data_IF_457646333224
#
_entry.id   IF_457646333224
#
_cell.length_a   1.000
_cell.length_b   1.000
_cell.length_c   1.000
_cell.angle_alpha   90.00
_cell.angle_beta   90.00
_cell.angle_gamma   90.00
#
_symmetry.space_group_name_H-M   'P 1'
#
loop_
_entity.id
_entity.type
_entity.pdbx_description
1 polymer ?
#
# COMPACT_ATOMS: atom_id res chain seq x y z
N UNK A 1 -8.59 17.84 -19.05
CA UNK A 1 -8.93 17.39 -17.61
C UNK A 1 -8.03 16.03 -17.69
N UNK A 2 -7.47 16.48 -16.69
CA UNK A 2 -5.38 15.81 -16.66
C UNK A 2 -5.91 14.26 -16.71
N UNK A 3 -4.72 13.72 -17.42
CA UNK A 3 -4.35 12.59 -17.19
C UNK A 3 -3.67 12.38 -15.71
N UNK A 4 -4.20 11.51 -15.04
CA UNK A 4 -3.61 11.41 -14.10
C UNK A 4 -2.44 10.46 -14.02
N UNK A 5 -1.22 11.17 -14.05
CA UNK A 5 0.11 10.66 -14.66
C UNK A 5 0.40 9.46 -13.04
N UNK A 6 0.01 8.16 -13.23
CA UNK A 6 0.44 7.90 -12.15
C UNK A 6 2.11 7.28 -12.22
N UNK A 7 2.43 7.35 -11.35
CA UNK A 7 3.46 6.96 -10.81
C UNK A 7 3.71 5.19 -10.23
N UNK A 8 4.48 4.36 -10.56
CA UNK A 8 5.01 2.75 -10.41
C UNK A 8 5.92 2.91 -9.40
N UNK A 9 5.77 2.82 -7.73
CA UNK A 9 7.26 3.45 -7.06
C UNK A 9 7.83 1.84 -7.12
N UNK A 10 7.39 0.69 -7.21
CA UNK A 10 8.53 -0.45 -7.15
C UNK A 10 7.47 -1.13 -6.63
N UNK A 11 7.75 -2.94 -6.71
CA UNK A 11 7.32 -3.81 -6.64
C UNK A 11 7.56 -4.10 -5.07
N UNK A 12 6.58 -4.84 -3.99
CA UNK A 12 7.17 -5.56 -2.73
C UNK A 12 6.37 -6.73 -2.99
N UNK A 13 6.97 -7.73 -2.08
CA UNK A 13 6.47 -9.04 -1.92
C UNK A 13 6.01 -9.00 -0.40
N UNK A 14 4.85 -9.40 -0.40
CA UNK A 14 4.39 -9.87 1.12
C UNK A 14 4.80 -10.92 1.94
N UNK A 15 5.84 -11.00 3.09
CA UNK A 15 6.81 -11.76 3.32
C UNK A 15 5.94 -12.42 4.04
N UNK A 16 6.11 -14.13 4.09
CA UNK A 16 5.61 -15.37 4.82
C UNK A 16 6.00 -15.50 6.15
N UNK A 17 5.07 -15.47 7.07
CA UNK A 17 5.68 -15.35 8.43
C UNK A 17 4.17 -14.96 9.37
N UNK A 18 4.45 -15.05 10.91
CA UNK A 18 3.77 -14.52 11.60
C UNK A 18 3.45 -13.03 11.78
N UNK A 19 4.71 -12.41 11.32
CA UNK A 19 4.46 -10.61 11.35
C UNK A 19 4.58 -10.84 9.76
N UNK A 20 3.93 -10.35 8.77
CA UNK A 20 4.24 -10.33 7.51
C UNK A 20 3.81 -8.92 6.86
N UNK A 21 4.95 -8.51 6.31
CA UNK A 21 5.51 -7.18 5.76
C UNK A 21 5.72 -7.36 4.35
N UNK A 22 5.59 -5.70 4.40
CA UNK A 22 5.89 -5.53 2.63
C UNK A 22 6.99 -4.68 2.81
N UNK A 23 8.00 -4.79 1.98
CA UNK A 23 8.56 -3.91 1.44
C UNK A 23 8.55 -2.42 1.04
N UNK A 24 8.86 -1.12 1.61
CA UNK A 24 8.45 0.04 0.70
C UNK A 24 9.46 0.59 -0.25
N UNK A 25 9.45 0.75 -1.37
CA UNK A 25 9.99 0.75 -2.18
C UNK A 25 10.86 2.52 -2.03
N UNK A 26 12.21 2.41 -2.71
CA UNK A 26 12.64 3.77 -2.38
C UNK A 26 12.10 4.74 -3.12
N UNK A 27 11.26 5.21 -4.05
CA UNK A 27 10.64 5.98 -4.44
C UNK A 27 9.76 6.70 -3.32
N UNK A 28 8.98 5.67 -2.55
CA UNK A 28 8.12 6.26 -1.84
C UNK A 28 8.60 6.91 -0.38
N UNK A 29 9.70 6.14 -0.37
CA UNK A 29 11.01 7.09 0.59
C UNK A 29 11.39 8.25 0.40
N UNK A 30 12.08 8.43 -0.86
CA UNK A 30 12.73 9.39 -1.28
C UNK A 30 11.31 10.46 -1.61
N UNK A 31 10.22 10.13 -2.22
CA UNK A 31 9.31 11.38 -2.36
C UNK A 31 8.64 11.91 -1.21
N UNK A 32 8.91 11.06 -0.02
CA UNK A 32 8.24 11.59 1.63
C UNK A 32 6.97 11.07 1.93
N UNK A 33 6.47 10.48 1.20
CA UNK A 33 5.30 9.93 1.16
C UNK A 33 5.36 9.08 2.28
N UNK A 34 6.03 8.47 2.61
CA UNK A 34 6.09 7.82 4.04
C UNK A 34 7.32 7.70 4.27
N UNK A 35 7.71 7.61 5.81
CA UNK A 35 9.08 7.86 6.73
C UNK A 35 9.56 7.15 7.42
N UNK A 36 10.60 6.35 7.83
CA UNK A 36 11.26 6.05 8.67
C UNK A 36 10.98 6.63 10.44
N UNK A 37 10.63 5.93 11.28
CA UNK A 37 9.98 6.41 12.41
C UNK A 37 8.78 7.60 12.69
N UNK A 38 7.89 6.83 11.54
CA UNK A 38 6.59 7.57 11.78
C UNK A 38 5.73 6.66 11.48
N UNK A 39 4.80 6.42 12.35
CA UNK A 39 3.76 6.07 11.54
C UNK A 39 3.00 5.85 9.95
N UNK A 40 2.90 4.35 9.75
CA UNK A 40 2.28 4.03 8.30
C UNK A 40 0.87 3.59 8.83
N UNK A 41 -0.03 4.73 8.56
CA UNK A 41 -1.33 4.22 8.06
C UNK A 41 -1.74 3.28 7.13
N UNK A 42 -2.75 2.48 7.51
CA UNK A 42 -3.21 1.32 6.43
C UNK A 42 -5.02 1.67 7.05
N UNK A 43 -5.30 1.95 5.38
CA UNK A 43 -6.22 1.69 4.99
C UNK A 43 -7.02 1.15 3.97
N UNK A 44 -8.26 1.10 3.74
CA UNK A 44 -8.75 0.82 2.29
C UNK A 44 -10.00 2.11 1.57
N UNK A 45 -10.01 2.50 0.42
CA UNK A 45 -11.21 3.04 -0.34
C UNK A 45 -12.25 2.25 -0.38
N UNK A 46 -13.52 2.56 0.14
CA UNK A 46 -14.46 2.15 0.48
C UNK A 46 -15.04 1.50 -1.00
N UNK A 47 -15.13 2.36 -1.86
CA UNK A 47 -16.03 1.76 -3.05
C UNK A 47 -15.24 0.73 -4.24
N UNK A 48 -14.01 0.84 -4.44
CA UNK A 48 -12.98 0.17 -5.05
C UNK A 48 -12.72 -1.18 -4.14
N UNK A 49 -12.36 -0.90 -3.13
CA UNK A 49 -11.54 -1.56 -1.87
C UNK A 49 -10.50 -2.33 -2.14
N UNK A 50 -9.83 -0.95 -2.36
CA UNK A 50 -8.60 -0.96 -2.92
C UNK A 50 -7.35 -0.74 -1.45
N UNK A 51 -6.21 -1.22 -0.85
CA UNK A 51 -5.31 -1.10 -0.18
C UNK A 51 -5.00 0.73 -0.35
N UNK A 52 -4.72 1.18 0.94
CA UNK A 52 -3.56 2.66 0.90
C UNK A 52 -3.23 2.35 1.65
N UNK A 53 -1.82 3.18 1.67
CA UNK A 53 -0.84 3.56 2.70
C UNK A 53 -0.66 4.93 3.00
N UNK A 54 -0.88 5.88 3.89
CA UNK A 54 -0.55 6.97 4.12
C UNK A 54 0.08 7.48 5.14
N UNK A 55 0.84 8.82 5.21
CA UNK A 55 1.74 9.03 6.21
C UNK A 55 0.58 9.71 7.77
N UNK A 56 -0.60 9.94 7.51
CA UNK A 56 -1.10 10.10 8.52
C UNK A 56 -2.86 9.27 8.34
N UNK A 57 -3.51 9.64 9.23
CA UNK A 57 -5.31 8.52 9.88
C UNK A 57 -5.37 9.59 8.01
N UNK A 58 -5.94 8.81 7.16
CA UNK A 58 -7.24 9.47 6.20
C UNK A 58 -8.73 9.67 6.54
N UNK A 59 -8.84 10.98 6.84
CA UNK A 59 -10.39 11.18 7.50
C UNK A 59 -10.90 11.21 6.74
N UNK A 60 -11.12 11.23 5.25
CA UNK A 60 -12.22 11.66 4.36
C UNK A 60 -13.51 10.34 4.44
N UNK A 61 -14.39 10.12 4.24
CA UNK A 61 -15.80 9.08 3.91
C UNK A 61 -15.68 8.24 2.97
N UNK A 62 -14.35 8.71 2.15
CA UNK A 62 -14.27 7.35 0.88
C UNK A 62 -12.92 6.45 1.35
N UNK A 63 -12.82 6.80 2.82
CA UNK A 63 -11.45 5.58 3.18
C UNK A 63 -11.70 5.02 4.69
N UNK A 64 -11.46 3.65 4.95
CA UNK A 64 -11.33 3.30 6.21
C UNK A 64 -10.03 2.98 7.08
N UNK A 65 -9.80 3.60 7.69
CA UNK A 65 -8.63 3.44 8.82
C UNK A 65 -8.89 1.85 9.69
N UNK A 66 -7.96 1.21 9.39
CA UNK A 66 -7.49 -0.29 9.28
C UNK A 66 -7.25 -0.61 11.20
N UNK A 67 -5.36 0.51 10.78
CA UNK A 67 -4.08 0.29 11.67
C UNK A 67 -3.31 1.04 11.24
N UNK A 68 -2.41 1.51 12.26
CA UNK A 68 -1.10 1.95 11.94
C UNK A 68 0.37 1.32 12.32
N UNK A 69 1.25 1.43 11.96
CA UNK A 69 2.65 0.33 11.92
C UNK A 69 3.91 1.24 11.16
N UNK A 70 4.50 1.27 12.42
CA UNK A 70 6.13 1.48 12.09
C UNK A 70 6.62 1.28 10.67
N UNK A 71 7.11 1.86 9.67
CA UNK A 71 7.87 2.02 8.87
C UNK A 71 9.77 1.54 9.50
N UNK A 72 10.09 0.21 9.15
CA UNK A 72 11.17 -0.12 9.62
C UNK A 72 12.78 0.61 9.00
N UNK A 73 13.70 0.72 9.74
CA UNK A 73 14.84 1.39 8.95
C UNK A 73 15.50 0.60 7.92
N UNK A 74 16.72 0.52 7.14
CA UNK A 74 17.74 -0.19 6.61
C UNK A 74 18.23 -1.44 7.03
N UNK A 75 18.19 -1.47 8.20
CA UNK A 75 18.73 -2.93 8.55
C UNK A 75 17.46 -3.95 8.58
N UNK A 76 16.06 -3.94 8.36
CA UNK A 76 15.34 -4.32 8.06
C UNK A 76 14.53 -4.14 6.60
N UNK A 77 15.74 -3.60 5.84
CA UNK A 77 15.19 -3.77 4.48
C UNK A 77 13.74 -2.70 4.24
N UNK A 78 13.47 -1.63 5.15
CA UNK A 78 12.58 -0.84 5.15
C UNK A 78 11.15 -1.58 5.07
N UNK A 79 11.04 -2.07 5.48
CA UNK A 79 9.87 -2.88 6.06
C UNK A 79 9.03 -2.77 6.09
N UNK A 80 7.53 -2.33 6.11
CA UNK A 80 6.07 -2.31 6.78
C UNK A 80 5.66 -2.99 7.18
N UNK A 81 4.56 -3.60 8.07
CA UNK A 81 3.93 -4.99 8.61
C UNK A 81 2.75 -4.24 8.28
N UNK A 82 1.84 -5.36 7.66
CA UNK A 82 0.73 -5.10 7.37
C UNK A 82 -0.51 -5.39 8.29
N UNK A 83 -1.57 -4.99 8.56
CA UNK A 83 -2.58 -5.04 9.50
C UNK A 83 -2.65 -6.96 9.04
N UNK A 84 -3.25 -7.97 10.09
CA UNK A 84 -3.47 -8.77 10.18
C UNK A 84 -4.97 -9.05 9.82
N UNK A 85 -5.85 -7.97 9.79
CA UNK A 85 -7.43 -7.66 8.84
C UNK A 85 -7.41 -7.57 7.52
N UNK A 86 -6.17 -7.94 6.52
CA UNK A 86 -5.60 -7.40 5.80
C UNK A 86 -5.69 -9.02 4.88
N UNK A 87 -5.56 -10.00 5.56
CA UNK A 87 -5.57 -11.39 5.39
C UNK A 87 -6.69 -12.01 5.74
N UNK A 88 -6.84 -12.90 4.42
CA UNK A 88 -8.26 -13.88 4.60
C UNK A 88 -8.13 -14.90 5.66
N UNK A 89 -6.87 -15.27 6.37
CA UNK A 89 -7.14 -16.27 7.72
C UNK A 89 -7.20 -15.58 8.85
N UNK A 90 -7.39 -13.93 9.06
CA UNK A 90 -7.88 -13.29 10.23
C UNK A 90 -9.00 -13.88 10.75
N UNK A 91 -8.99 -14.61 12.04
CA UNK A 91 -9.91 -15.03 12.45
C UNK A 91 -10.59 -13.98 13.98
N UNK A 92 -9.94 -13.10 13.95
CA UNK A 92 -10.51 -11.42 14.14
C UNK A 92 -10.54 -12.28 16.20
N UNK A 93 -9.72 -11.80 16.89
CA UNK A 93 -9.37 -11.15 18.25
C UNK A 93 -10.04 -10.32 19.06
N UNK A 94 -11.38 -9.91 18.96
CA UNK A 94 -12.13 -9.00 19.79
C UNK A 94 -11.77 -7.53 19.32
N UNK A 95 -11.34 -7.26 18.51
CA UNK A 95 -11.06 -5.74 18.53
C UNK A 95 -12.48 -4.73 17.49
N UNK A 96 -13.11 -4.39 18.52
CA UNK A 96 -14.49 -3.32 18.54
C UNK A 96 -14.17 -2.67 17.62
N UNK A 97 -12.91 -1.89 17.19
CA UNK A 97 -12.83 -0.43 16.91
C UNK A 97 -13.04 -0.11 15.10
N UNK A 98 -12.70 -1.06 14.35
CA UNK A 98 -13.66 -1.66 13.31
C UNK A 98 -14.82 -1.77 12.76
N UNK A 99 -15.98 -1.20 12.57
CA UNK A 99 -17.01 -1.67 12.27
C UNK A 99 -17.36 -2.90 11.09
N UNK A 100 -16.60 -3.07 10.13
CA UNK A 100 -16.72 -3.09 8.93
C UNK A 100 -15.70 -4.29 8.36
N UNK A 101 -15.50 -5.07 8.04
CA UNK A 101 -14.44 -6.01 7.64
C UNK A 101 -13.99 -5.57 5.95
N UNK A 102 -12.48 -5.34 6.19
CA UNK A 102 -11.65 -5.39 5.06
C UNK A 102 -12.15 -6.46 3.84
N UNK A 103 -12.39 -5.32 2.93
CA UNK A 103 -13.20 -5.77 1.64
C UNK A 103 -11.85 -7.11 0.74
N UNK A 104 -12.34 -8.01 0.05
CA UNK A 104 -11.47 -9.00 -0.29
C UNK A 104 -10.65 -8.89 -1.31
N UNK A 105 -11.16 -7.59 -2.28
CA UNK A 105 -10.22 -6.97 -3.12
C UNK A 105 -8.72 -6.19 -2.53
N UNK A 106 -9.16 -5.99 -0.83
CA UNK A 106 -7.96 -4.77 -0.47
C UNK A 106 -7.02 -6.10 0.55
N UNK A 107 -7.72 -7.31 0.32
CA UNK A 107 -6.59 -8.91 0.92
C UNK A 107 -5.38 -9.00 0.26
N UNK A 108 -4.54 -9.65 0.78
CA UNK A 108 -3.58 -9.92 0.44
C UNK A 108 -3.48 -11.51 0.85
N UNK A 109 -2.49 -12.07 0.12
CA UNK A 109 -2.03 -13.30 0.49
C UNK A 109 -0.85 -13.97 1.09
N UNK A 110 0.22 -14.75 1.58
CA UNK A 110 1.50 -14.60 1.76
C UNK A 110 2.25 -14.62 0.83
N UNK A 111 3.38 -14.16 0.50
CA UNK A 111 3.92 -14.14 -0.71
C UNK A 111 3.11 -13.37 -2.15
N UNK A 112 2.09 -12.92 -1.83
CA UNK A 112 1.76 -12.21 -2.68
C UNK A 112 2.78 -11.02 -3.18
N UNK A 113 2.98 -10.61 -4.35
CA UNK A 113 3.37 -9.53 -4.99
C UNK A 113 2.37 -8.64 -5.13
N UNK A 114 3.09 -7.00 -4.66
CA UNK A 114 1.82 -5.93 -4.65
C UNK A 114 2.66 -5.01 -5.18
N UNK A 115 2.14 -3.98 -5.80
CA UNK A 115 2.46 -3.01 -6.36
C UNK A 115 2.74 -1.53 -5.90
N UNK A 116 3.04 -0.41 -5.41
CA UNK A 116 2.82 0.69 -4.67
C UNK A 116 2.93 1.62 -5.91
N UNK A 117 1.60 2.17 -6.18
CA UNK A 117 1.29 3.06 -7.11
C UNK A 117 0.80 4.46 -6.39
N UNK A 118 1.39 5.53 -6.63
CA UNK A 118 0.69 6.80 -6.70
C UNK A 118 0.32 7.65 -7.76
N UNK A 119 -0.32 9.10 -7.64
CA UNK A 119 -0.46 10.36 -8.53
C UNK A 119 0.57 11.27 -7.81
N UNK A 120 0.98 12.31 -8.57
CA UNK A 120 1.66 13.33 -8.22
C UNK A 120 0.68 14.11 -7.07
N UNK A 121 -0.42 14.45 -7.24
CA UNK A 121 -1.34 14.75 -6.09
C UNK A 121 -1.66 13.89 -4.78
N UNK A 122 -1.42 12.39 -4.94
CA UNK A 122 -1.15 12.01 -3.74
C UNK A 122 0.12 12.28 -2.93
N UNK A 123 1.28 11.94 -3.62
CA UNK A 123 2.42 12.48 -3.22
C UNK A 123 3.00 13.92 -2.39
N UNK A 124 1.84 14.82 -2.85
CA UNK A 124 1.93 15.97 -2.66
C UNK A 124 1.10 16.68 -1.60
N UNK A 125 0.14 16.19 -1.49
CA UNK A 125 -0.73 15.89 -0.31
C UNK A 125 -0.75 16.07 0.97
N UNK A 126 -1.22 16.02 2.21
CA UNK A 126 -1.32 16.19 3.33
C UNK A 126 -2.30 15.49 4.35
N UNK A 127 -2.72 13.96 4.53
CA UNK A 127 -1.86 13.11 4.24
C UNK A 127 -1.37 12.89 3.37
N UNK A 128 0.22 12.53 2.71
CA UNK A 128 0.80 12.13 1.91
C UNK A 128 0.11 10.29 1.70
N UNK A 129 -0.37 9.62 0.31
CA UNK A 129 -0.61 7.93 0.28
C UNK A 129 -0.09 7.61 -1.03
N UNK A 130 -0.15 6.52 -0.85
CA UNK A 130 0.08 5.13 -1.76
C UNK A 130 -0.71 4.56 -2.12
N UNK A 131 -1.29 4.29 -3.34
CA UNK A 131 -2.20 2.56 -3.70
C UNK A 131 -1.21 1.26 -2.86
N UNK A 132 -1.36 0.40 -2.79
CA UNK A 132 -0.92 -1.56 -2.67
C UNK A 132 -2.04 -2.33 -3.20
N UNK A 133 -1.49 -2.54 -4.48
CA UNK A 133 -2.39 -2.92 -5.68
C UNK A 133 -1.52 -4.59 -6.05
N UNK A 134 -2.62 -5.41 -5.73
CA UNK A 134 -2.32 -7.31 -6.17
C UNK A 134 -2.12 -7.07 -7.81
N UNK A 135 -1.01 -7.85 -8.31
CA UNK A 135 -1.05 -8.07 -9.45
C UNK A 135 -1.74 -8.05 -10.25
N UNK A 136 -3.57 -8.66 -10.01
CA UNK A 136 -4.66 -8.57 -10.63
C UNK A 136 -5.31 -7.24 -10.68
N UNK A 137 -4.80 -7.02 -9.41
CA UNK A 137 -5.52 -4.95 -9.34
C UNK A 137 -5.13 -4.29 -10.51
N UNK A 138 -3.62 -4.54 -9.96
CA UNK A 138 -2.61 -3.49 -11.59
C UNK A 138 -2.76 -3.93 -12.77
N UNK A 139 -2.99 -5.36 -12.85
CA UNK A 139 -3.08 -5.62 -14.49
C UNK A 139 -4.80 -5.16 -14.83
N UNK A 140 -5.37 -4.79 -14.04
CA UNK A 140 -6.71 -4.53 -14.39
C UNK A 140 -7.20 -3.23 -14.82
N UNK A 141 -5.87 -2.56 -14.18
CA UNK A 141 -6.07 -0.68 -13.76
C UNK A 141 -5.19 -0.53 -15.23
N UNK A 142 -3.82 -0.95 -15.31
CA UNK A 142 -2.92 -0.40 -15.94
C UNK A 142 -2.16 -1.20 -16.73
N UNK A 143 -2.40 -2.17 -17.13
CA UNK A 143 -2.15 -3.24 -18.83
C UNK A 143 -2.68 -3.27 -19.44
N UNK A 144 -3.63 -2.28 -19.37
CA UNK A 144 -4.38 -1.70 -20.94
C UNK A 144 -4.76 -0.57 -21.06
N UNK A 145 -4.15 0.16 -20.49
CA UNK A 145 -4.63 1.70 -20.38
C UNK A 145 -3.24 2.17 -20.70
N UNK A 146 -3.07 3.60 -21.68
CA UNK A 146 -2.25 4.62 -21.91
C UNK A 146 -2.19 5.56 -20.53
N UNK A 147 -2.47 5.37 -19.39
CA UNK A 147 -2.15 5.83 -18.01
C UNK A 147 -1.18 5.44 -17.06
N UNK A 148 -0.37 4.44 -17.89
CA UNK A 148 0.95 4.51 -17.27
C UNK A 148 1.97 4.18 -18.57
N UNK A 149 2.94 5.20 -18.45
CA UNK A 149 4.44 5.34 -19.14
C UNK A 149 5.14 4.28 -19.29
N UNK A 150 5.11 2.79 -18.80
CA UNK A 150 5.30 2.10 -18.75
C UNK A 150 6.89 1.98 -18.12
N UNK A 151 7.70 3.18 -17.97
CA UNK A 151 8.93 3.39 -17.23
C UNK A 151 9.18 2.43 -16.05
N UNK A 152 9.53 1.47 -15.82
CA UNK A 152 10.72 0.72 -14.79
C UNK A 152 11.42 1.23 -14.71
N UNK A 153 12.21 2.47 -14.10
CA UNK A 153 12.97 2.95 -13.70
C UNK A 153 13.24 2.80 -12.30
N UNK A 154 14.33 1.37 -12.08
CA UNK A 154 14.59 1.01 -10.84
C UNK A 154 13.90 -0.13 -10.06
N UNK A 155 13.58 -0.83 -10.89
CA UNK A 155 13.25 -2.11 -9.98
C UNK A 155 14.83 -2.67 -9.18
N UNK A 156 15.18 -3.24 -8.05
CA UNK A 156 16.27 -3.80 -8.21
C UNK A 156 15.91 -5.16 -8.35
N UNK A 157 16.30 -5.73 -9.31
CA UNK A 157 16.51 -7.41 -9.60
C UNK A 157 17.10 -8.01 -7.92
N UNK A 158 16.52 -8.14 -7.46
CA UNK A 158 17.22 -9.95 -6.81
C UNK A 158 18.14 -10.52 -7.14
N UNK A 159 19.77 -10.84 -7.12
CA UNK A 159 20.23 -11.26 -7.31
C UNK A 159 20.62 -12.15 -6.56
#
# INVERSE_FOLDING_TARGET
MSDRDWNHAGIGEVSDGESRSVQIPELVRSRGILSTGKPVYWSYERVVGVAVVSSSELEDDEYVSVDYRGLQDASNGYSCTVPARFFGDFKGRGDPKVSKPVPERARFEPGETVHLMFSEAMAESDPSSCYVLTDEEFNERFKDSDAWDGRLDEVPRLV
#
